data_IF_309121873043
#
_entry.id   IF_309121873043
#
_cell.length_a   1.000
_cell.length_b   1.000
_cell.length_c   1.000
_cell.angle_alpha   90.00
_cell.angle_beta   90.00
_cell.angle_gamma   90.00
#
_symmetry.space_group_name_H-M   'P 1'
#
loop_
_entity.id
_entity.type
_entity.pdbx_description
1 polymer ?
#
# COMPACT_ATOMS: atom_id res chain seq x y z
N UNK A 1 -9.30 -13.39 55.43
CA UNK A 1 -7.99 -12.95 54.66
C UNK A 1 -7.88 -13.00 52.82
N UNK A 2 -8.75 -14.59 52.65
CA UNK A 2 -8.90 -15.12 51.53
C UNK A 2 -10.07 -14.41 50.83
N UNK A 3 -11.43 -14.05 50.80
CA UNK A 3 -12.17 -13.65 50.51
C UNK A 3 -12.03 -12.39 50.25
N UNK A 4 -11.52 -11.15 50.91
CA UNK A 4 -11.16 -10.02 50.56
C UNK A 4 -10.40 -9.82 49.41
N UNK A 5 -9.07 -10.56 49.25
CA UNK A 5 -8.33 -10.85 48.10
C UNK A 5 -8.82 -10.41 46.47
N UNK A 6 -10.19 -11.83 46.86
CA UNK A 6 -10.83 -12.06 45.73
C UNK A 6 -11.69 -10.75 45.32
N UNK A 7 -12.40 -10.15 46.09
CA UNK A 7 -13.06 -8.97 46.17
C UNK A 7 -12.58 -7.95 45.43
N UNK A 8 -11.51 -7.65 46.12
CA UNK A 8 -10.74 -6.46 45.43
C UNK A 8 -9.98 -6.59 44.02
N UNK A 9 -10.37 -8.21 43.81
CA UNK A 9 -9.37 -8.01 42.19
C UNK A 9 -11.06 -8.03 41.19
N UNK A 10 -11.99 -8.23 41.72
CA UNK A 10 -13.73 -8.10 40.69
C UNK A 10 -13.33 -6.78 40.39
N UNK A 11 -13.04 -5.69 41.39
CA UNK A 11 -13.32 -4.06 41.28
C UNK A 11 -12.12 -3.76 40.96
N UNK A 12 -11.17 -4.01 40.22
CA UNK A 12 -10.03 -3.63 39.66
C UNK A 12 -10.94 -4.04 38.07
N UNK A 13 -11.52 -4.88 37.78
CA UNK A 13 -11.96 -4.88 36.24
C UNK A 13 -13.04 -4.21 35.99
N UNK A 14 -13.48 -3.13 37.03
CA UNK A 14 -14.31 -2.77 36.17
C UNK A 14 -14.18 -0.64 35.92
N UNK A 15 -12.90 -0.60 36.05
CA UNK A 15 -11.82 0.47 35.84
C UNK A 15 -11.91 0.58 34.09
N UNK A 16 -11.92 -0.69 33.58
CA UNK A 16 -11.40 -0.93 32.32
C UNK A 16 -11.85 0.32 30.88
N UNK A 17 -11.36 1.18 30.94
CA UNK A 17 -11.64 2.09 29.64
C UNK A 17 -11.45 1.38 28.35
N UNK A 18 -12.76 1.78 27.57
CA UNK A 18 -12.31 1.22 26.32
C UNK A 18 -11.37 2.28 25.41
N UNK A 19 -9.97 1.28 25.38
CA UNK A 19 -9.18 1.79 23.96
C UNK A 19 -9.44 1.81 22.78
N UNK A 20 -9.82 3.33 22.64
CA UNK A 20 -10.07 3.35 21.10
C UNK A 20 -8.47 3.09 20.57
N UNK A 21 -9.38 1.87 19.62
CA UNK A 21 -7.83 1.94 18.69
C UNK A 21 -8.06 2.29 17.19
N UNK A 22 -7.42 2.80 16.54
CA UNK A 22 -7.76 3.03 14.70
C UNK A 22 -7.30 1.99 14.56
N UNK A 23 -8.76 1.70 13.58
CA UNK A 23 -9.06 0.53 12.42
C UNK A 23 -8.65 0.59 11.19
N UNK A 24 -8.48 -0.07 10.97
CA UNK A 24 -7.66 -0.13 9.27
C UNK A 24 -8.16 -1.01 8.54
N UNK A 25 -9.00 -0.46 7.26
CA UNK A 25 -9.59 -1.52 6.07
C UNK A 25 -8.21 -1.45 5.09
N UNK A 26 -7.95 -2.67 4.78
CA UNK A 26 -7.23 -3.43 3.76
C UNK A 26 -7.44 -3.62 2.82
N UNK A 27 -7.10 -3.43 1.27
CA UNK A 27 -7.46 -3.92 0.22
C UNK A 27 -6.22 -4.53 -0.70
N UNK A 28 -6.15 -5.66 -1.15
CA UNK A 28 -5.28 -5.82 -1.72
C UNK A 28 -5.52 -5.79 -3.51
N UNK A 29 -4.28 -5.02 -4.56
CA UNK A 29 -4.38 -4.62 -5.81
C UNK A 29 -3.33 -5.13 -6.41
N UNK A 30 -3.63 -5.25 -7.82
CA UNK A 30 -2.77 -5.99 -8.65
C UNK A 30 -3.06 -4.90 -9.96
N UNK A 31 -1.86 -4.50 -9.92
CA UNK A 31 -1.53 -3.23 -10.86
C UNK A 31 -0.20 -3.29 -12.13
N UNK A 32 -0.29 -2.26 -13.14
CA UNK A 32 0.73 -2.46 -14.35
C UNK A 32 1.23 -0.92 -14.06
N UNK A 33 2.71 -0.58 -14.13
CA UNK A 33 3.18 0.47 -13.83
C UNK A 33 3.38 1.34 -15.65
N UNK A 34 3.39 1.92 -15.74
CA UNK A 34 3.32 3.05 -16.89
C UNK A 34 4.94 2.83 -17.67
N UNK A 35 4.72 2.42 -18.97
CA UNK A 35 5.94 2.38 -19.46
C UNK A 35 6.59 3.73 -19.58
N UNK A 36 7.95 3.47 -19.66
CA UNK A 36 9.12 4.20 -19.81
C UNK A 36 8.61 5.52 -20.89
N UNK A 37 8.53 6.74 -20.89
CA UNK A 37 8.77 7.97 -21.98
C UNK A 37 9.78 7.45 -23.12
N UNK A 38 11.11 7.15 -22.67
CA UNK A 38 12.04 7.26 -23.49
C UNK A 38 12.31 5.76 -24.47
N UNK A 39 12.18 5.22 -25.39
CA UNK A 39 13.12 3.86 -26.04
C UNK A 39 14.10 3.85 -25.67
N UNK A 40 14.67 2.62 -24.80
CA UNK A 40 15.82 2.05 -24.94
C UNK A 40 16.22 0.88 -25.47
N UNK A 41 17.49 0.48 -24.85
CA UNK A 41 17.86 -0.85 -25.11
C UNK A 41 16.65 -1.96 -24.67
N UNK A 42 16.98 -3.34 -25.25
CA UNK A 42 15.86 -4.39 -24.27
C UNK A 42 16.78 -4.44 -22.87
N UNK A 43 18.02 -3.87 -22.65
CA UNK A 43 18.65 -4.90 -21.62
C UNK A 43 18.46 -3.31 -20.69
N UNK A 44 18.72 -2.33 -21.20
CA UNK A 44 18.21 -0.71 -20.57
C UNK A 44 17.14 -0.81 -19.99
N UNK A 45 15.73 -0.84 -21.07
CA UNK A 45 14.37 -0.67 -20.79
C UNK A 45 13.87 -1.37 -19.37
N UNK A 46 14.35 -2.59 -19.42
CA UNK A 46 14.56 -3.55 -18.23
C UNK A 46 14.67 -2.72 -17.20
N UNK A 47 15.98 -2.58 -17.20
CA UNK A 47 16.70 -2.55 -16.18
C UNK A 47 16.08 -1.06 -15.34
N UNK A 48 15.82 -0.23 -15.99
CA UNK A 48 14.93 1.18 -15.84
C UNK A 48 13.32 0.35 -15.45
N UNK A 49 12.68 -0.22 -15.66
CA UNK A 49 11.08 -0.43 -15.52
C UNK A 49 12.17 -0.77 -14.08
N UNK A 50 12.26 -1.85 -13.87
CA UNK A 50 12.60 -2.90 -12.35
C UNK A 50 13.09 -2.01 -11.46
N UNK A 51 13.41 -1.07 -11.58
CA UNK A 51 13.67 -0.03 -10.01
C UNK A 51 13.37 0.55 -9.34
N UNK A 52 14.01 0.37 -8.40
CA UNK A 52 12.94 -0.02 -7.06
C UNK A 52 12.15 1.84 -6.55
N UNK A 53 12.67 2.44 -7.00
CA UNK A 53 12.12 4.30 -7.33
C UNK A 53 11.00 4.02 -7.58
N UNK A 54 10.78 3.62 -8.85
CA UNK A 54 9.73 3.51 -9.63
C UNK A 54 8.19 2.62 -9.20
N UNK A 55 8.75 1.33 -8.63
CA UNK A 55 7.67 0.88 -8.26
C UNK A 55 7.51 1.60 -6.45
N UNK A 56 7.95 1.96 -5.99
CA UNK A 56 7.51 2.84 -4.81
C UNK A 56 6.78 4.42 -5.10
N UNK A 57 6.72 4.95 -6.11
CA UNK A 57 5.91 5.64 -6.69
C UNK A 57 4.88 5.35 -7.36
N UNK A 58 4.58 3.85 -8.23
CA UNK A 58 3.59 4.10 -8.29
C UNK A 58 2.81 3.04 -7.49
N UNK A 59 3.19 2.26 -6.72
CA UNK A 59 2.15 1.43 -5.34
C UNK A 59 1.78 2.64 -4.71
N UNK A 60 2.47 3.82 -4.29
CA UNK A 60 1.48 4.83 -3.82
C UNK A 60 0.23 5.21 -4.87
N UNK A 61 0.73 5.14 -5.96
CA UNK A 61 -0.75 5.82 -7.20
C UNK A 61 -1.13 4.73 -7.13
N UNK A 62 -0.98 3.73 -6.81
CA UNK A 62 -1.99 2.48 -6.76
C UNK A 62 -2.68 2.51 -5.91
N UNK A 63 -2.48 2.84 -4.82
CA UNK A 63 -3.18 3.10 -3.32
C UNK A 63 -4.17 4.25 -3.50
N UNK A 64 -3.58 5.24 -4.18
CA UNK A 64 -4.45 6.48 -4.07
C UNK A 64 -5.70 6.05 -5.44
N UNK A 65 -5.61 5.78 -6.56
CA UNK A 65 -6.73 5.32 -6.84
C UNK A 65 -7.87 4.80 -6.27
N UNK A 66 -8.04 4.14 -4.90
CA UNK A 66 -8.86 3.70 -4.59
C UNK A 66 -9.41 4.94 -3.57
N UNK A 67 -9.02 5.56 -3.69
CA UNK A 67 -9.48 7.60 -3.22
C UNK A 67 -8.53 7.89 -1.99
N UNK A 68 -9.41 8.75 -1.45
CA UNK A 68 -8.90 9.66 -0.40
C UNK A 68 -8.11 8.62 1.07
N UNK A 69 -6.77 9.16 1.21
CA UNK A 69 -6.45 8.34 2.51
C UNK A 69 -5.87 7.15 2.45
N UNK A 70 -5.96 6.79 1.32
CA UNK A 70 -5.13 4.88 0.61
C UNK A 70 -3.82 5.09 0.50
N UNK A 71 -2.98 4.41 1.12
CA UNK A 71 -1.63 4.58 1.56
C UNK A 71 -0.91 3.19 1.65
N UNK A 72 0.25 2.72 0.75
CA UNK A 72 0.49 1.46 0.98
C UNK A 72 1.20 0.78 2.28
N UNK A 73 0.31 -0.07 2.22
CA UNK A 73 0.88 -1.20 3.62
C UNK A 73 2.16 -2.31 3.50
N UNK A 74 2.26 -2.87 2.17
CA UNK A 74 3.42 -3.60 1.70
C UNK A 74 3.13 -3.57 -0.02
N UNK A 75 4.22 -4.07 -0.31
CA UNK A 75 3.96 -4.62 -1.70
C UNK A 75 4.20 -5.78 -1.22
N UNK A 76 3.29 -6.73 -2.52
CA UNK A 76 4.06 -8.52 -2.00
C UNK A 76 4.50 -8.83 -3.09
N UNK A 77 4.24 -8.30 -4.26
CA UNK A 77 5.28 -9.12 -5.48
C UNK A 77 4.94 -7.85 -6.43
N UNK A 78 6.89 -7.88 -7.15
CA UNK A 78 7.17 -7.17 -7.65
C UNK A 78 6.75 -6.57 -8.91
N UNK A 79 5.81 -7.84 -9.31
CA UNK A 79 5.64 -8.16 -10.50
C UNK A 79 6.64 -8.59 -11.66
N UNK A 80 6.23 -8.40 -13.16
CA UNK A 80 7.44 -9.18 -14.25
C UNK A 80 7.34 -7.84 -15.36
N UNK A 81 8.82 -7.75 -15.22
CA UNK A 81 9.19 -6.57 -16.44
C UNK A 81 8.76 -6.94 -18.27
N UNK A 82 7.54 -6.57 -18.43
CA UNK A 82 7.01 -6.33 -19.80
C UNK A 82 7.67 -5.80 -21.04
N UNK A 83 7.92 -6.01 -21.99
CA UNK A 83 8.75 -4.78 -23.27
C UNK A 83 7.72 -4.65 -24.14
N UNK A 84 7.32 -3.94 -25.02
CA UNK A 84 7.10 -3.30 -26.21
C UNK A 84 7.80 -2.71 -26.95
N UNK A 85 8.22 -3.37 -28.04
CA UNK A 85 8.41 -2.47 -29.06
C UNK A 85 8.37 -0.94 -29.30
N UNK A 86 9.22 -0.34 -29.96
CA UNK A 86 8.72 1.07 -29.92
C UNK A 86 8.31 1.57 -31.29
N UNK A 87 7.11 2.18 -31.86
CA UNK A 87 6.68 2.59 -33.51
C UNK A 87 8.08 2.73 -34.02
N UNK A 88 8.51 3.82 -33.63
CA UNK A 88 9.30 4.31 -34.43
C UNK A 88 11.05 4.46 -33.88
N UNK A 89 11.06 3.56 -33.37
CA UNK A 89 12.45 3.06 -33.09
C UNK A 89 12.88 1.59 -33.19
N UNK A 90 13.23 1.06 -34.59
CA UNK A 90 13.40 -0.53 -34.19
C UNK A 90 14.69 -0.99 -33.42
N UNK A 91 14.82 -1.56 -33.25
CA UNK A 91 15.40 -2.58 -32.40
C UNK A 91 15.40 -2.20 -30.57
N UNK A 92 14.32 -0.93 -30.11
CA UNK A 92 14.63 0.00 -29.13
C UNK A 92 13.22 -0.36 -28.67
N UNK A 93 13.16 -0.46 -27.08
CA UNK A 93 11.41 -1.15 -26.29
C UNK A 93 11.66 -0.07 -24.95
N UNK A 94 10.51 -0.20 -24.66
CA UNK A 94 9.75 0.62 -23.32
C UNK A 94 9.44 -1.15 -22.83
N UNK A 95 9.75 -1.10 -21.29
CA UNK A 95 9.25 -2.16 -20.16
C UNK A 95 8.49 -1.24 -19.54
N UNK A 96 7.78 -2.01 -18.82
CA UNK A 96 6.91 -1.99 -17.77
C UNK A 96 6.86 -2.54 -16.62
N UNK A 97 6.61 -2.55 -15.34
CA UNK A 97 6.13 -3.69 -14.54
C UNK A 97 4.91 -3.91 -14.56
N UNK A 98 4.29 -5.17 -14.89
CA UNK A 98 3.40 -5.85 -14.83
C UNK A 98 3.03 -6.30 -13.60
N UNK A 99 1.76 -6.67 -12.96
CA UNK A 99 0.73 -7.72 -12.30
C UNK A 99 1.51 -7.35 -10.75
N UNK A 100 1.91 -5.95 -10.57
CA UNK A 100 2.89 -5.43 -9.16
C UNK A 100 1.69 -6.00 -8.17
N UNK A 101 1.31 -7.06 -7.24
CA UNK A 101 0.84 -6.77 -6.24
C UNK A 101 0.67 -5.94 -4.97
N UNK A 102 -0.11 -5.36 -4.07
CA UNK A 102 0.33 -4.69 -3.33
C UNK A 102 -0.78 -4.86 -2.33
N UNK A 103 -0.42 -3.91 -1.09
CA UNK A 103 -1.25 -4.13 0.10
C UNK A 103 -1.85 -2.81 0.19
N UNK A 104 -2.88 -2.09 0.28
CA UNK A 104 -3.04 -0.60 0.79
C UNK A 104 -4.12 -0.84 1.34
N UNK A 105 -3.68 0.16 2.91
CA UNK A 105 -4.87 0.68 4.24
C UNK A 105 -5.33 2.06 4.30
N UNK A 106 -5.91 2.15 4.73
CA UNK A 106 -7.05 3.40 4.88
C UNK A 106 -7.51 3.03 6.62
N UNK A 107 -7.17 4.25 7.09
CA UNK A 107 -8.14 4.32 8.45
C UNK A 107 -10.15 4.10 8.23
N UNK A 108 -10.17 3.25 9.04
CA UNK A 108 -11.54 3.30 9.11
C UNK A 108 -12.61 4.56 8.97
N UNK A 109 -13.80 4.73 8.65
CA UNK A 109 -14.51 5.73 9.24
C UNK A 109 -14.94 5.40 10.44
N UNK A 110 -15.11 6.51 11.41
CA UNK A 110 -15.62 6.43 12.45
C UNK A 110 -14.40 6.31 13.60
N UNK A 111 -13.15 6.21 13.13
CA UNK A 111 -12.52 5.46 14.74
C UNK A 111 -11.47 6.35 14.87
N UNK A 112 -11.16 6.16 15.99
CA UNK A 112 -10.07 7.58 16.47
C UNK A 112 -8.53 7.66 15.41
N UNK A 113 -8.26 8.66 15.67
CA UNK A 113 -7.27 9.30 14.62
C UNK A 113 -7.71 9.32 13.30
N UNK A 114 -8.55 8.93 13.02
CA UNK A 114 -9.41 9.82 12.08
C UNK A 114 -9.69 11.11 12.49
N UNK A 115 -9.36 12.48 12.68
CA UNK A 115 -9.86 13.32 13.27
C UNK A 115 -10.84 14.04 11.85
N UNK A 116 -12.30 13.78 11.57
CA UNK A 116 -13.38 14.05 10.82
C UNK A 116 -13.23 16.36 10.94
N UNK A 117 -13.12 16.65 9.88
CA UNK A 117 -12.91 18.38 9.86
C UNK A 117 -13.74 18.96 10.96
N UNK A 118 -12.93 19.31 12.15
CA UNK A 118 -13.42 20.59 12.90
C UNK A 118 -12.37 21.25 12.27
N UNK A 119 -12.54 22.07 10.95
CA UNK A 119 -11.72 23.54 10.73
C UNK A 119 -12.31 24.30 11.82
#
# INVERSE_FOLDING_TARGET
MRIIFFGALITLSFFSSPTFSTEYVYRDLMANTLPSVKCESPVKAKATAEKAYKLKIYSKKFCQTQGYGWHVQAIKENGKAECNECTDQQGLQKCHMKDVVLTCKRIKPGTVGMLPGKG
#
